data_IF_930198012404
#
_entry.id   IF_930198012404
#
_cell.length_a   1.000
_cell.length_b   1.000
_cell.length_c   1.000
_cell.angle_alpha   90.00
_cell.angle_beta   90.00
_cell.angle_gamma   90.00
#
_symmetry.space_group_name_H-M   'P 1'
#
loop_
_entity.id
_entity.type
_entity.pdbx_description
1 polymer ?
#
# COMPACT_ATOMS: atom_id res chain seq x y z
N UNK A 1 -16.69 -15.40 13.15
CA UNK A 1 -15.74 -14.11 13.72
C UNK A 1 -14.41 -13.73 13.48
N UNK A 2 -14.13 -12.91 13.21
CA UNK A 2 -13.04 -12.54 13.16
C UNK A 2 -12.15 -12.12 14.49
N UNK A 3 -10.73 -12.69 14.31
CA UNK A 3 -9.87 -12.71 15.57
C UNK A 3 -10.35 -11.43 16.48
N UNK A 4 -10.60 -10.54 16.08
CA UNK A 4 -10.59 -8.88 16.55
C UNK A 4 -12.14 -8.69 16.96
N UNK A 5 -13.08 -9.53 16.58
CA UNK A 5 -14.78 -9.70 16.97
C UNK A 5 -14.25 -10.01 18.29
N UNK A 6 -13.26 -10.91 18.77
CA UNK A 6 -12.91 -11.90 20.06
C UNK A 6 -12.90 -11.31 21.00
N UNK A 7 -11.37 -10.57 20.37
CA UNK A 7 -10.75 -9.48 21.52
C UNK A 7 -11.81 -8.47 21.67
N UNK A 8 -11.98 -7.86 21.20
CA UNK A 8 -13.23 -6.74 21.54
C UNK A 8 -14.18 -7.16 22.45
N UNK A 9 -15.01 -8.25 21.96
CA UNK A 9 -16.48 -8.36 22.58
C UNK A 9 -16.04 -8.63 24.56
N UNK A 10 -15.01 -8.58 24.92
CA UNK A 10 -15.50 -8.36 26.32
C UNK A 10 -15.80 -7.11 27.12
N UNK A 11 -15.10 -6.33 25.87
CA UNK A 11 -15.66 -4.80 26.45
C UNK A 11 -16.70 -4.49 25.58
N UNK A 12 -17.49 -4.82 24.85
CA UNK A 12 -19.04 -4.57 24.43
C UNK A 12 -18.80 -4.08 23.20
N UNK A 13 -17.65 -4.02 22.20
CA UNK A 13 -17.38 -3.26 21.23
C UNK A 13 -17.58 -4.90 20.34
N UNK A 14 -18.82 -4.81 19.36
CA UNK A 14 -18.72 -5.70 18.11
C UNK A 14 -18.31 -5.02 16.82
N UNK A 15 -17.77 -5.35 16.04
CA UNK A 15 -17.80 -4.63 15.02
C UNK A 15 -18.43 -5.05 13.95
N UNK A 16 -19.50 -3.51 13.58
CA UNK A 16 -20.54 -4.05 12.69
C UNK A 16 -19.82 -4.01 11.10
N UNK A 17 -20.01 -5.63 11.06
CA UNK A 17 -19.33 -5.84 9.83
C UNK A 17 -19.73 -5.61 8.61
N UNK A 18 -20.73 -5.67 8.60
CA UNK A 18 -21.20 -5.14 7.60
C UNK A 18 -21.36 -3.49 7.02
N UNK A 19 -21.25 -2.87 7.66
CA UNK A 19 -21.28 -1.28 7.74
C UNK A 19 -19.80 -1.37 7.51
N UNK A 20 -18.91 -2.23 7.77
CA UNK A 20 -17.46 -1.68 7.51
C UNK A 20 -16.90 -1.81 6.48
N UNK A 21 -17.61 -3.20 5.45
CA UNK A 21 -17.78 -3.68 4.25
C UNK A 21 -18.26 -2.83 3.08
N UNK A 22 -19.40 -1.97 3.57
CA UNK A 22 -19.82 -1.25 2.76
C UNK A 22 -19.52 0.28 3.05
N UNK A 23 -18.88 0.66 3.95
CA UNK A 23 -17.63 1.57 3.95
C UNK A 23 -16.25 1.76 3.73
N UNK A 24 -15.70 0.29 2.94
CA UNK A 24 -14.91 0.42 2.41
C UNK A 24 -15.19 0.02 1.00
N UNK A 25 -16.78 -0.52 0.59
CA UNK A 25 -16.53 -0.64 -0.76
C UNK A 25 -16.61 0.66 -1.71
N UNK A 26 -17.11 1.83 -0.56
CA UNK A 26 -17.49 3.51 -1.05
C UNK A 26 -16.07 3.71 -1.14
N UNK A 27 -15.30 3.64 0.08
CA UNK A 27 -13.70 3.77 -0.06
C UNK A 27 -13.09 3.39 -1.18
N UNK A 28 -13.14 2.04 -1.47
CA UNK A 28 -12.63 1.75 -2.68
C UNK A 28 -12.70 2.08 -4.08
N UNK A 29 -14.11 2.59 -4.07
CA UNK A 29 -14.53 2.95 -5.47
C UNK A 29 -13.97 4.65 -5.32
N UNK A 30 -13.57 5.08 -4.75
CA UNK A 30 -12.95 6.74 -4.34
C UNK A 30 -11.61 6.64 -4.81
N UNK A 31 -10.95 5.41 -4.17
CA UNK A 31 -9.60 5.35 -3.68
C UNK A 31 -8.55 4.52 -5.40
N UNK A 32 -9.43 3.37 -5.68
CA UNK A 32 -9.18 2.92 -6.94
C UNK A 32 -8.72 3.29 -8.20
N UNK A 33 -9.12 4.69 -8.40
CA UNK A 33 -8.75 5.66 -9.91
C UNK A 33 -7.69 5.36 -10.51
N UNK A 34 -7.69 6.09 -12.02
CA UNK A 34 -6.01 5.65 -12.28
C UNK A 34 -5.19 7.12 -11.61
N UNK A 35 -6.25 8.37 -11.50
CA UNK A 35 -5.17 9.61 -10.86
C UNK A 35 -4.79 9.23 -9.79
N UNK A 36 -5.45 8.38 -8.89
CA UNK A 36 -4.75 8.58 -7.16
C UNK A 36 -3.94 7.17 -7.66
N UNK A 37 -4.27 5.90 -8.61
CA UNK A 37 -2.62 5.28 -8.85
C UNK A 37 -1.45 6.31 -9.03
N UNK A 38 -1.88 7.01 -9.86
CA UNK A 38 -0.39 7.83 -10.48
C UNK A 38 0.33 8.76 -9.44
N UNK A 39 -0.93 9.16 -8.63
CA UNK A 39 -0.23 10.10 -7.23
C UNK A 39 0.58 9.55 -6.42
N UNK A 40 0.13 7.70 -5.95
CA UNK A 40 0.80 6.98 -5.06
C UNK A 40 1.99 6.97 -5.80
N UNK A 41 1.72 6.70 -7.09
CA UNK A 41 3.51 6.32 -7.81
C UNK A 41 4.21 7.13 -8.07
N UNK A 42 3.97 8.31 -7.73
CA UNK A 42 4.50 9.93 -7.66
C UNK A 42 5.01 10.24 -6.35
N UNK A 43 4.15 9.63 -4.75
CA UNK A 43 4.88 10.08 -3.99
C UNK A 43 5.87 8.72 -3.48
N UNK A 44 5.87 7.48 -4.45
CA UNK A 44 6.80 6.32 -3.80
C UNK A 44 6.21 5.14 -3.26
N UNK A 45 4.89 5.65 -3.00
CA UNK A 45 4.41 4.54 -1.72
C UNK A 45 4.27 3.18 -2.88
N UNK A 46 4.16 2.02 -1.93
CA UNK A 46 3.52 0.78 -2.07
C UNK A 46 1.67 0.64 -2.22
N UNK A 47 2.30 -0.20 -3.76
CA UNK A 47 0.50 -0.72 -3.44
C UNK A 47 0.46 -1.97 -2.80
N UNK A 48 -0.31 -2.29 -1.83
CA UNK A 48 -1.00 -3.18 -1.16
C UNK A 48 -2.12 -4.32 -2.04
N UNK A 49 -2.46 -4.48 -3.06
CA UNK A 49 -3.68 -4.90 -3.75
C UNK A 49 -4.89 -5.15 -3.13
N UNK A 50 -5.35 -4.02 -2.89
CA UNK A 50 -6.58 -3.41 -2.29
C UNK A 50 -7.59 -3.28 -3.42
N UNK A 51 -7.53 -2.52 -4.37
CA UNK A 51 -8.59 -2.57 -5.60
C UNK A 51 -9.16 -3.72 -5.98
N UNK A 52 -10.67 -3.53 -6.32
CA UNK A 52 -10.96 -4.86 -7.01
C UNK A 52 -10.86 -5.12 -8.69
N UNK A 53 -10.83 -6.40 -8.75
CA UNK A 53 -9.93 -6.55 -10.43
C UNK A 53 -10.58 -5.55 -11.54
N UNK A 54 -11.60 -4.93 -11.08
CA UNK A 54 -12.54 -4.36 -12.81
C UNK A 54 -11.37 -3.38 -12.11
N UNK A 55 -11.00 -2.81 -11.64
CA UNK A 55 -10.24 -1.44 -11.80
C UNK A 55 -8.76 -1.55 -11.32
N UNK A 56 -8.03 -2.81 -10.72
CA UNK A 56 -6.92 -2.78 -10.17
C UNK A 56 -5.74 -2.55 -11.67
N UNK A 57 -6.07 -3.11 -13.22
CA UNK A 57 -5.08 -3.16 -14.12
C UNK A 57 -4.85 -1.15 -14.27
N UNK A 58 -5.91 -0.43 -13.91
CA UNK A 58 -5.92 0.86 -14.73
C UNK A 58 -5.09 1.73 -13.52
N UNK A 59 -5.44 1.41 -11.82
CA UNK A 59 -4.95 1.55 -11.38
C UNK A 59 -3.25 1.47 -11.17
N UNK A 60 -2.92 0.04 -11.30
CA UNK A 60 -1.43 -0.07 -11.73
C UNK A 60 -0.61 0.39 -12.60
N UNK A 61 -1.54 0.44 -13.45
CA UNK A 61 -0.42 1.18 -14.70
C UNK A 61 -0.60 2.63 -14.76
N UNK A 62 -1.20 3.55 -13.79
CA UNK A 62 -1.10 5.00 -13.87
C UNK A 62 -0.18 4.94 -12.44
N UNK A 63 0.15 3.91 -11.54
CA UNK A 63 1.12 3.57 -10.17
C UNK A 63 2.28 3.68 -11.18
N UNK A 64 2.83 3.37 -12.03
CA UNK A 64 3.48 2.68 -12.87
C UNK A 64 4.37 4.27 -13.57
N UNK A 65 3.28 4.42 -14.16
CA UNK A 65 3.54 5.79 -14.56
C UNK A 65 3.85 6.92 -13.30
N UNK A 66 3.47 7.00 -12.76
CA UNK A 66 3.58 7.73 -11.47
C UNK A 66 4.70 7.68 -11.14
N UNK A 67 5.54 6.42 -10.82
CA UNK A 67 6.74 5.95 -10.42
C UNK A 67 8.18 7.21 -10.94
N UNK A 68 8.28 7.22 -12.40
CA UNK A 68 8.82 7.94 -12.88
C UNK A 68 8.99 9.39 -12.33
N UNK A 69 7.96 10.17 -11.49
CA UNK A 69 8.64 10.85 -10.45
C UNK A 69 8.69 11.12 -9.09
N UNK A 70 8.58 9.56 -8.81
CA UNK A 70 9.16 9.37 -7.29
C UNK A 70 10.78 9.62 -6.72
N UNK A 71 10.41 10.53 -6.06
CA UNK A 71 12.13 10.53 -5.40
C UNK A 71 12.99 9.74 -5.21
N UNK A 72 14.50 9.74 -5.63
CA UNK A 72 15.25 9.50 -5.72
C UNK A 72 16.37 10.08 -5.53
N UNK A 73 16.71 8.82 -4.73
CA UNK A 73 18.52 8.68 -4.06
C UNK A 73 19.23 7.65 -3.66
N UNK A 74 20.80 7.41 -4.25
CA UNK A 74 21.42 6.03 -3.65
C UNK A 74 20.96 5.68 -2.63
N UNK A 75 20.22 5.78 -1.83
CA UNK A 75 19.55 5.63 -0.04
C UNK A 75 18.50 4.74 -0.08
N UNK A 76 17.65 5.24 -1.16
CA UNK A 76 16.11 4.82 -1.34
C UNK A 76 16.30 3.37 -2.11
N UNK A 77 17.15 3.44 -3.20
CA UNK A 77 17.35 2.62 -4.09
C UNK A 77 17.25 1.03 -4.00
N UNK A 78 17.51 0.10 -2.30
CA UNK A 78 17.47 -0.77 -2.53
C UNK A 78 16.03 -1.29 -1.82
N UNK A 79 15.48 -0.03 -0.99
CA UNK A 79 14.28 -0.43 -0.64
C UNK A 79 12.80 -0.53 -1.84
N UNK A 80 13.38 0.10 -2.53
CA UNK A 80 12.35 0.41 -3.79
C UNK A 80 12.63 -0.97 -4.96
N UNK A 81 13.23 -1.42 -4.82
CA UNK A 81 13.41 -2.74 -5.39
C UNK A 81 13.01 -3.63 -4.56
N UNK A 82 12.79 -3.63 -3.26
CA UNK A 82 12.69 -4.50 -2.30
C UNK A 82 11.04 -4.27 -2.85
N UNK A 83 10.69 -2.99 -2.69
CA UNK A 83 9.22 -2.56 -2.93
C UNK A 83 8.89 -3.11 -4.06
N UNK A 84 9.02 -3.23 -5.32
CA UNK A 84 8.65 -3.44 -6.50
C UNK A 84 8.96 -5.29 -6.53
N UNK A 85 9.79 -6.01 -5.74
CA UNK A 85 9.60 -7.60 -5.89
C UNK A 85 8.26 -7.50 -5.19
N UNK A 86 8.46 -7.20 -3.88
CA UNK A 86 7.35 -7.43 -2.70
C UNK A 86 5.94 -7.56 -3.29
N UNK A 87 5.58 -6.09 -4.00
CA UNK A 87 4.46 -6.12 -5.29
C UNK A 87 3.99 -7.14 -6.09
N UNK A 88 5.09 -7.23 -6.75
CA UNK A 88 5.16 -8.65 -7.50
C UNK A 88 4.86 -9.91 -6.82
N UNK A 89 5.60 -10.18 -5.95
CA UNK A 89 5.19 -11.42 -5.19
C UNK A 89 3.67 -10.96 -4.91
N UNK A 90 3.32 -9.99 -4.16
CA UNK A 90 2.10 -10.23 -3.43
C UNK A 90 0.52 -9.90 -4.63
N UNK A 91 0.78 -10.08 -5.95
CA UNK A 91 -0.11 -10.23 -7.16
C UNK A 91 0.57 -11.62 -7.10
N UNK A 92 1.16 -12.63 -7.14
CA UNK A 92 1.71 -13.75 -7.51
C UNK A 92 0.82 -14.99 -5.93
N UNK A 93 0.66 -14.20 -5.29
CA UNK A 93 0.39 -14.76 -3.86
C UNK A 93 -1.23 -15.30 -3.92
N UNK A 94 -1.53 -16.95 -3.88
CA UNK A 94 -2.52 -17.35 -3.94
C UNK A 94 -3.41 -17.04 -2.34
N UNK A 95 -2.51 -17.32 -1.41
CA UNK A 95 -3.37 -17.82 0.25
C UNK A 95 -3.09 -16.47 0.68
N UNK A 96 -3.98 -16.04 1.75
CA UNK A 96 -4.68 -15.34 2.66
C UNK A 96 -3.30 -14.96 3.36
N UNK A 97 -2.42 -16.33 4.05
CA UNK A 97 -1.54 -15.81 4.92
C UNK A 97 -0.10 -15.47 4.13
N UNK A 98 0.02 -15.64 2.57
CA UNK A 98 1.17 -15.22 2.66
C UNK A 98 1.22 -13.62 1.87
N UNK A 99 -0.45 -13.29 1.42
CA UNK A 99 -0.43 -11.86 1.53
C UNK A 99 -0.31 -11.40 2.55
N UNK A 100 -0.86 -11.95 3.63
CA UNK A 100 -0.62 -10.94 5.31
C UNK A 100 0.91 -10.95 5.12
N UNK A 101 2.08 -11.54 4.80
CA UNK A 101 3.15 -11.30 5.36
C UNK A 101 3.55 -10.83 4.54
N UNK A 102 2.83 -10.60 3.02
CA UNK A 102 3.66 -9.28 2.05
C UNK A 102 3.62 -8.27 2.13
N UNK A 103 2.15 -7.84 2.65
CA UNK A 103 1.52 -6.57 2.75
C UNK A 103 2.28 -6.20 4.02
N UNK A 104 2.88 -6.89 5.32
CA UNK A 104 3.75 -6.46 6.19
C UNK A 104 5.25 -5.96 5.94
N UNK A 105 6.18 -6.97 4.71
CA UNK A 105 7.28 -6.55 4.32
C UNK A 105 6.94 -5.07 3.72
N UNK A 106 6.40 -4.82 2.62
CA UNK A 106 5.50 -3.87 1.82
C UNK A 106 5.80 -2.35 2.73
N UNK A 107 5.05 -2.49 4.14
CA UNK A 107 4.85 -1.45 4.92
C UNK A 107 6.15 -0.95 5.44
N UNK A 108 6.83 -2.23 5.94
CA UNK A 108 8.05 -1.65 6.40
C UNK A 108 8.87 -1.24 5.33
N UNK A 109 9.10 -1.53 4.09
CA UNK A 109 9.84 -1.21 2.87
C UNK A 109 9.63 0.19 2.65
N UNK A 110 7.97 0.61 2.77
CA UNK A 110 7.53 2.08 2.50
C UNK A 110 7.90 3.05 3.35
N UNK A 111 8.08 2.64 5.09
CA UNK A 111 8.14 3.08 6.26
C UNK A 111 9.65 3.93 6.19
N UNK A 112 11.03 2.61 5.74
CA UNK A 112 12.17 3.01 5.45
C UNK A 112 11.83 4.24 3.84
N UNK A 113 11.67 4.40 3.23
CA UNK A 113 11.33 5.14 2.19
C UNK A 113 10.98 6.70 2.91
N UNK A 114 9.56 6.67 3.26
CA UNK A 114 9.15 7.85 3.74
C UNK A 114 10.15 8.45 4.65
N UNK A 115 11.07 7.52 5.89
CA UNK A 115 11.68 7.66 6.81
C UNK A 115 13.06 8.66 6.55
N UNK A 116 13.61 8.21 5.38
CA UNK A 116 15.07 8.40 4.72
C UNK A 116 14.70 9.33 3.89
N UNK A 117 13.39 9.61 3.10
CA UNK A 117 12.95 10.90 2.53
C UNK A 117 12.73 11.90 3.49
N UNK A 118 12.41 12.34 4.82
CA UNK A 118 12.18 13.00 5.57
C UNK A 118 13.24 13.33 6.71
N UNK A 119 14.48 12.72 6.45
CA UNK A 119 15.87 13.10 7.27
C UNK A 119 16.29 14.80 7.00
N UNK A 120 16.46 15.40 7.85
CA UNK A 120 16.86 16.58 7.68
C UNK A 120 18.56 16.58 7.43
N UNK A 121 18.64 17.42 6.34
CA UNK A 121 20.15 16.78 5.54
C UNK A 121 20.10 16.46 4.32
N UNK A 122 19.07 15.88 3.80
CA UNK A 122 19.46 15.57 2.12
C UNK A 122 18.54 16.56 1.09
N UNK A 123 18.67 17.51 1.23
CA UNK A 123 18.60 18.40 0.23
C UNK A 123 18.91 19.60 0.79
N UNK A 124 20.24 19.64 0.73
CA UNK A 124 20.89 21.20 0.53
C UNK A 124 21.83 20.57 -0.52
N UNK A 125 21.93 21.09 -1.60
CA UNK A 125 22.74 21.40 -2.90
C UNK A 125 23.25 23.12 -2.30
N UNK A 126 24.99 22.71 -2.39
CA UNK A 126 25.41 24.04 -2.47
C UNK A 126 25.91 24.53 -3.93
#
# INVERSE_FOLDING_TARGET
MSEYAQICAPYGARPAQAEYEAGRQVGLARYCTPENGYQHGALGDAYLGVCPKESEAQFVAALTRGRVLRPFTPDLYAFYVAMDEGERALAAATTDAERARLRGRLMEQEWWIRHLMNRPGTFFLD
#
